data_IF_614414169618
#
_entry.id   IF_614414169618
#
_cell.length_a   1.000
_cell.length_b   1.000
_cell.length_c   1.000
_cell.angle_alpha   90.00
_cell.angle_beta   90.00
_cell.angle_gamma   90.00
#
_symmetry.space_group_name_H-M   'P 1'
#
loop_
_entity.id
_entity.type
_entity.pdbx_description
1 polymer ?
#
# COMPACT_ATOMS: atom_id res chain seq x y z
N UNK A 1 17.73 11.02 10.21
CA UNK A 1 17.91 9.14 9.82
C UNK A 1 16.18 9.38 9.99
N UNK A 2 15.64 9.17 8.78
CA UNK A 2 14.05 8.62 8.30
C UNK A 2 13.76 7.41 9.06
N UNK A 3 12.65 7.06 10.45
CA UNK A 3 12.55 5.84 10.71
C UNK A 3 12.03 5.24 9.38
N UNK A 4 12.67 4.03 9.20
CA UNK A 4 11.84 3.03 8.20
C UNK A 4 10.30 2.75 8.47
N UNK A 5 9.55 2.92 9.54
CA UNK A 5 8.55 2.53 9.93
C UNK A 5 7.29 3.53 9.47
N UNK A 6 8.11 4.85 8.76
CA UNK A 6 7.45 6.06 8.10
C UNK A 6 7.97 6.48 7.06
N UNK A 7 8.70 5.58 5.97
CA UNK A 7 8.97 5.77 5.01
C UNK A 7 7.45 5.81 4.36
N UNK A 8 7.43 6.86 3.14
CA UNK A 8 6.22 7.04 2.28
C UNK A 8 6.64 6.61 0.86
N UNK A 9 7.81 7.02 0.55
CA UNK A 9 8.18 6.99 -0.65
C UNK A 9 9.54 5.62 -1.12
N UNK A 10 9.36 4.99 -1.22
CA UNK A 10 10.59 3.93 -2.00
C UNK A 10 10.69 3.98 -3.10
N UNK A 11 11.68 3.47 -3.46
CA UNK A 11 12.81 4.17 -5.09
C UNK A 11 12.75 5.07 -5.03
N UNK A 12 13.21 5.92 -4.12
CA UNK A 12 13.18 8.02 -4.10
C UNK A 12 13.61 8.07 -5.60
N UNK A 13 13.12 9.35 -6.32
CA UNK A 13 13.20 9.60 -7.50
C UNK A 13 12.65 11.44 -7.29
N UNK A 14 13.80 12.08 -7.29
CA UNK A 14 13.27 14.00 -7.62
C UNK A 14 12.31 14.19 -8.32
N UNK A 15 10.87 14.29 -8.28
CA UNK A 15 10.52 14.87 -9.13
C UNK A 15 8.96 15.80 -8.72
N UNK A 16 8.36 16.53 -9.89
CA UNK A 16 7.42 17.50 -9.30
C UNK A 16 5.85 16.79 -9.28
N UNK A 17 5.01 16.79 -7.89
CA UNK A 17 3.79 15.91 -7.94
C UNK A 17 3.07 16.62 -9.15
N UNK A 18 3.35 18.12 -9.60
CA UNK A 18 1.94 17.77 -10.74
C UNK A 18 2.15 17.41 -12.22
N UNK A 19 3.49 17.47 -12.36
CA UNK A 19 3.94 17.01 -13.60
C UNK A 19 3.50 14.87 -13.74
N UNK A 20 3.81 14.61 -12.46
CA UNK A 20 3.09 12.86 -12.47
C UNK A 20 2.14 12.44 -12.87
N UNK A 21 2.58 11.23 -13.23
CA UNK A 21 1.50 10.17 -13.77
C UNK A 21 1.28 9.30 -12.46
N UNK A 22 0.12 8.96 -11.57
CA UNK A 22 0.44 7.95 -10.31
C UNK A 22 -0.83 7.30 -11.35
N UNK A 23 -0.54 5.90 -10.90
CA UNK A 23 -0.85 4.29 -10.91
C UNK A 23 -1.33 4.15 -9.19
N UNK A 24 -2.34 3.95 -8.64
CA UNK A 24 -3.14 3.15 -7.63
C UNK A 24 -3.33 1.94 -7.91
N UNK A 25 -3.10 1.13 -7.57
CA UNK A 25 -3.19 -0.58 -7.61
C UNK A 25 -3.72 -0.84 -6.38
N UNK A 26 -3.93 -2.35 -6.21
CA UNK A 26 -4.45 -3.23 -5.06
C UNK A 26 -4.07 -4.58 -5.62
N UNK A 27 -3.78 -5.66 -4.54
CA UNK A 27 -3.87 -7.20 -4.75
C UNK A 27 -4.84 -7.73 -4.06
N UNK A 28 -5.89 -8.62 -4.76
CA UNK A 28 -6.06 -10.19 -3.78
C UNK A 28 -5.30 -11.42 -3.75
N UNK A 29 -5.22 -11.98 -2.80
CA UNK A 29 -4.32 -12.77 -3.02
C UNK A 29 -5.16 -14.28 -2.01
N UNK A 30 -4.47 -15.17 -2.06
CA UNK A 30 -4.96 -16.91 -1.64
C UNK A 30 -4.48 -16.76 -0.12
N UNK A 31 -3.44 -15.78 0.13
CA UNK A 31 -3.53 -15.76 1.97
C UNK A 31 -1.93 -14.31 1.76
N UNK A 32 -1.11 -14.44 3.01
CA UNK A 32 0.04 -13.40 3.29
C UNK A 32 1.09 -13.61 3.15
N UNK A 33 1.61 -14.69 2.63
CA UNK A 33 3.08 -15.04 2.18
C UNK A 33 3.20 -14.65 1.18
N UNK A 34 4.19 -14.17 0.94
CA UNK A 34 4.86 -13.86 -0.71
C UNK A 34 5.41 -14.83 -1.00
N UNK A 35 5.70 -15.53 -0.33
CA UNK A 35 6.79 -16.88 -1.18
C UNK A 35 5.23 -17.80 -1.28
N UNK A 36 4.26 -17.78 -0.50
CA UNK A 36 3.69 -19.10 -0.47
C UNK A 36 2.18 -19.10 -1.06
N UNK A 37 1.82 -18.03 -0.99
CA UNK A 37 0.72 -17.53 -1.84
C UNK A 37 0.62 -16.78 -3.47
N UNK A 38 -0.55 -16.60 -3.73
CA UNK A 38 -0.86 -16.51 -5.26
C UNK A 38 -1.56 -15.40 -5.16
N UNK A 39 -1.62 -14.85 -6.24
CA UNK A 39 -2.77 -13.40 -7.00
C UNK A 39 -3.75 -14.01 -7.28
N UNK A 40 -4.94 -13.38 -6.57
CA UNK A 40 -6.66 -13.70 -7.08
C UNK A 40 -7.19 -12.89 -8.21
N UNK A 41 -6.69 -11.74 -7.62
CA UNK A 41 -7.08 -10.17 -8.17
C UNK A 41 -6.38 -9.07 -8.59
N UNK A 42 -5.67 -8.50 -9.67
CA UNK A 42 -5.31 -6.82 -9.68
C UNK A 42 -6.18 -5.91 -9.93
N UNK A 43 -5.94 -5.23 -9.41
CA UNK A 43 -6.82 -3.69 -10.37
C UNK A 43 -5.84 -2.69 -10.20
N UNK A 44 -6.10 -1.18 -11.13
CA UNK A 44 -4.89 -0.63 -11.08
C UNK A 44 -6.03 0.71 -12.31
N UNK A 45 -5.63 1.67 -11.07
CA UNK A 45 -6.15 2.44 -12.29
C UNK A 45 -4.98 3.82 -12.32
N UNK A 46 -4.84 4.65 -13.29
CA UNK A 46 -4.23 5.12 -13.69
C UNK A 46 -4.36 7.08 -13.61
N UNK A 47 -3.75 8.01 -13.00
CA UNK A 47 -4.52 9.46 -12.47
C UNK A 47 -3.38 9.92 -13.36
N UNK A 48 -3.30 11.28 -13.84
CA UNK A 48 -2.69 12.47 -13.58
C UNK A 48 -3.75 13.85 -13.68
N UNK A 49 -3.14 14.79 -12.85
CA UNK A 49 -3.99 16.13 -12.59
C UNK A 49 -5.09 15.83 -12.05
N UNK A 50 -5.28 14.58 -11.36
CA UNK A 50 -6.23 14.86 -10.60
C UNK A 50 -7.59 13.80 -12.26
N UNK A 51 -7.43 13.70 -12.65
CA UNK A 51 -8.25 12.67 -13.59
C UNK A 51 -8.10 11.60 -13.80
N UNK A 52 -8.66 10.23 -13.91
CA UNK A 52 -8.14 8.95 -14.20
C UNK A 52 -8.43 9.01 -15.78
N UNK A 53 -7.19 8.66 -16.26
CA UNK A 53 -6.83 8.52 -17.90
C UNK A 53 -6.64 6.81 -18.00
N UNK A 54 -6.82 6.00 -17.34
CA UNK A 54 -7.08 4.99 -17.98
C UNK A 54 -6.78 3.81 -16.42
N UNK A 55 -7.18 2.48 -16.59
CA UNK A 55 -7.71 1.20 -15.80
C UNK A 55 -7.46 0.29 -16.34
N UNK A 56 -6.92 -0.66 -15.52
CA UNK A 56 -6.65 -2.20 -16.26
C UNK A 56 -6.92 -2.86 -14.97
N UNK A 57 -7.92 -4.23 -14.84
CA UNK A 57 -8.41 -4.99 -13.94
C UNK A 57 -8.17 -6.61 -14.43
N UNK A 58 -7.79 -7.52 -13.83
CA UNK A 58 -8.36 -9.02 -13.94
C UNK A 58 -8.26 -9.54 -12.62
N UNK A 59 -9.23 -10.94 -12.78
CA UNK A 59 -9.18 -12.05 -12.32
C UNK A 59 -8.09 -12.44 -12.69
N UNK A 60 -7.80 -13.32 -11.54
CA UNK A 60 -6.20 -14.07 -12.01
C UNK A 60 -6.35 -15.11 -11.41
N UNK A 61 -6.03 -16.42 -12.03
CA UNK A 61 -5.90 -18.12 -11.92
C UNK A 61 -4.88 -18.41 -10.79
N UNK A 62 -4.96 -18.54 -9.74
CA UNK A 62 -4.09 -19.00 -9.11
C UNK A 62 -3.46 -20.43 -9.15
N UNK A 63 -2.27 -21.29 -8.53
CA UNK A 63 -1.74 -22.18 -8.28
C UNK A 63 -2.61 -22.87 -7.25
N UNK A 64 -2.96 -22.25 -6.08
CA UNK A 64 -2.88 -22.39 -4.80
C UNK A 64 -4.70 -22.26 -5.01
N UNK A 65 -5.10 -23.42 -4.04
CA UNK A 65 -7.17 -23.15 -3.77
C UNK A 65 -7.09 -21.70 -2.89
N UNK A 66 -8.26 -21.62 -3.53
CA UNK A 66 -8.95 -20.25 -2.94
C UNK A 66 -9.20 -20.87 -1.46
N UNK A 67 -9.19 -20.82 0.04
CA UNK A 67 -9.78 -21.27 1.15
C UNK A 67 -10.88 -20.15 1.37
N UNK A 68 -12.06 -21.15 1.68
CA UNK A 68 -13.02 -20.30 2.32
C UNK A 68 -13.20 -19.33 2.94
N UNK A 69 -12.30 -19.43 3.73
CA UNK A 69 -11.64 -17.53 4.15
C UNK A 69 -11.67 -16.55 3.62
N UNK A 70 -10.71 -17.26 2.82
CA UNK A 70 -10.08 -16.51 1.72
C UNK A 70 -11.43 -15.37 1.10
N UNK A 71 -11.94 -16.31 0.52
CA UNK A 71 -13.76 -16.27 -0.49
C UNK A 71 -14.60 -15.15 0.65
N UNK A 72 -14.79 -15.84 2.08
CA UNK A 72 -15.58 -14.82 2.12
C UNK A 72 -14.75 -13.73 2.34
N UNK A 73 -13.93 -13.38 2.66
CA UNK A 73 -13.03 -11.34 2.68
C UNK A 73 -13.46 -11.14 1.24
N UNK A 74 -12.66 -11.72 0.27
CA UNK A 74 -12.60 -11.21 -0.88
C UNK A 74 -14.00 -11.69 -1.97
N UNK A 75 -14.63 -12.24 -1.58
CA UNK A 75 -16.05 -12.97 -2.75
C UNK A 75 -15.36 -13.31 -3.80
N UNK A 76 -13.93 -13.56 -4.13
CA UNK A 76 -13.50 -14.15 -4.92
C UNK A 76 -13.71 -15.75 -4.21
N UNK A 77 -14.03 -16.38 -5.61
CA UNK A 77 -14.35 -18.15 -5.69
C UNK A 77 -13.17 -19.21 -6.51
N UNK A 78 -12.88 -20.22 -6.10
CA UNK A 78 -12.51 -20.88 -7.56
C UNK A 78 -13.09 -21.05 -8.64
N UNK A 79 -14.21 -20.93 -8.24
CA UNK A 79 -15.14 -21.25 -9.76
C UNK A 79 -15.01 -19.95 -10.39
N UNK A 80 -14.64 -18.89 -9.63
CA UNK A 80 -14.49 -16.97 -10.70
C UNK A 80 -13.13 -16.94 -11.78
N UNK A 81 -12.16 -17.55 -11.02
CA UNK A 81 -10.84 -17.81 -11.66
C UNK A 81 -10.53 -18.55 -12.39
N UNK A 82 -11.17 -19.71 -12.65
CA UNK A 82 -10.87 -21.32 -13.15
C UNK A 82 -10.58 -20.91 -14.78
N UNK A 83 -11.18 -19.96 -15.88
CA UNK A 83 -10.84 -19.66 -17.05
C UNK A 83 -10.34 -18.35 -16.81
N UNK A 84 -9.77 -17.70 -15.77
CA UNK A 84 -9.14 -16.23 -15.54
C UNK A 84 -7.60 -16.60 -16.29
N UNK A 85 -6.71 -15.69 -16.61
CA UNK A 85 -5.43 -15.69 -16.90
C UNK A 85 -4.58 -15.95 -16.01
N UNK A 86 -3.58 -16.95 -15.93
CA UNK A 86 -2.26 -17.09 -15.09
C UNK A 86 -1.85 -15.64 -14.63
N UNK A 87 -1.20 -15.40 -13.84
CA UNK A 87 -0.53 -14.60 -13.29
C UNK A 87 0.57 -14.20 -14.03
N UNK A 88 1.31 -15.62 -14.80
CA UNK A 88 2.20 -15.41 -15.73
C UNK A 88 2.43 -15.11 -17.08
N UNK A 89 0.69 -14.89 -17.20
CA UNK A 89 0.01 -14.51 -19.21
C UNK A 89 -0.10 -12.97 -18.77
N UNK A 90 -0.22 -12.06 -17.21
CA UNK A 90 -1.07 -11.01 -17.18
C UNK A 90 0.26 -10.10 -16.71
N UNK A 91 1.04 -10.85 -16.40
CA UNK A 91 2.78 -9.46 -15.80
C UNK A 91 3.26 -8.94 -17.12
N UNK A 92 2.82 -8.93 -18.26
CA UNK A 92 2.92 -8.04 -19.51
C UNK A 92 2.76 -7.01 -19.47
N UNK A 93 1.03 -7.36 -18.90
CA UNK A 93 0.06 -6.17 -19.25
C UNK A 93 0.39 -5.29 -18.17
N UNK A 94 0.65 -6.24 -16.83
CA UNK A 94 0.92 -4.79 -15.87
C UNK A 94 1.97 -3.59 -15.82
N UNK A 95 3.18 -4.78 -16.25
CA UNK A 95 4.66 -3.96 -16.43
C UNK A 95 3.86 -2.61 -17.62
N UNK A 96 3.56 -2.96 -18.46
CA UNK A 96 3.05 -1.97 -20.06
C UNK A 96 1.66 -0.66 -19.37
N UNK A 97 1.28 -1.63 -18.49
CA UNK A 97 0.08 -0.49 -17.62
C UNK A 97 1.35 0.72 -16.91
N UNK A 98 2.02 -0.19 -15.82
CA UNK A 98 2.86 0.93 -15.00
C UNK A 98 3.80 1.54 -15.64
N UNK A 99 4.64 1.35 -16.78
CA UNK A 99 5.93 2.35 -17.03
C UNK A 99 6.66 2.08 -16.32
N UNK A 100 7.03 3.73 -16.04
CA UNK A 100 7.92 4.43 -15.36
C UNK A 100 6.94 5.19 -14.42
N UNK A 101 5.73 4.88 -14.18
CA UNK A 101 4.86 6.09 -13.73
C UNK A 101 5.44 6.07 -12.00
N UNK A 102 4.41 6.76 -11.04
CA UNK A 102 4.96 6.77 -9.59
C UNK A 102 3.87 5.85 -9.30
N UNK A 103 4.02 4.71 -8.51
CA UNK A 103 2.76 3.39 -8.02
C UNK A 103 2.60 3.89 -6.48
N UNK A 104 1.27 3.74 -6.45
CA UNK A 104 0.55 4.41 -5.10
C UNK A 104 -0.38 2.44 -4.29
N UNK A 105 -0.01 2.60 -3.31
CA UNK A 105 -1.12 0.97 -2.47
C UNK A 105 -0.94 1.78 -1.42
N UNK A 106 -2.03 0.83 -0.93
CA UNK A 106 -2.46 1.42 0.63
C UNK A 106 -1.73 0.21 2.08
N UNK A 107 -0.99 0.41 2.63
CA UNK A 107 0.03 -0.62 3.26
C UNK A 107 1.28 -1.33 2.18
N UNK A 108 1.65 -0.43 0.91
CA UNK A 108 2.36 -0.61 -0.09
C UNK A 108 3.80 -1.86 0.43
N UNK A 109 4.05 -1.82 0.99
CA UNK A 109 4.89 -3.14 1.27
C UNK A 109 4.51 -4.46 1.16
N UNK A 110 2.90 -4.36 1.46
CA UNK A 110 2.52 -5.80 1.07
C UNK A 110 2.28 -5.82 -0.32
N UNK A 111 1.80 -4.54 -1.05
CA UNK A 111 0.97 -5.06 -2.70
C UNK A 111 2.45 -4.62 -3.07
N UNK A 112 3.12 -4.18 -2.88
CA UNK A 112 4.38 -3.79 -3.95
C UNK A 112 5.61 -5.29 -3.69
N UNK A 113 5.65 -5.31 -2.48
CA UNK A 113 6.21 -6.97 -2.23
C UNK A 113 6.25 -7.89 -2.66
N UNK A 114 4.87 -8.27 -2.49
CA UNK A 114 3.92 -9.52 -3.31
C UNK A 114 4.29 -9.15 -4.84
N UNK A 115 4.08 -8.29 -5.41
CA UNK A 115 4.33 -8.33 -7.12
C UNK A 115 5.57 -8.60 -6.98
N UNK A 116 6.64 -8.20 -6.46
CA UNK A 116 7.95 -7.90 -6.90
C UNK A 116 8.08 -9.65 -6.37
N UNK A 117 7.82 -10.02 -6.01
CA UNK A 117 8.38 -11.25 -5.96
C UNK A 117 7.23 -11.91 -6.52
N UNK A 118 6.20 -11.98 -6.79
CA UNK A 118 5.91 -12.49 -8.17
C UNK A 118 6.41 -12.32 -9.13
N UNK A 119 7.22 -11.30 -9.67
CA UNK A 119 8.25 -10.79 -10.65
C UNK A 119 9.10 -11.67 -10.85
N UNK A 120 10.22 -11.59 -10.03
CA UNK A 120 11.37 -12.38 -9.53
C UNK A 120 10.67 -13.96 -9.44
N UNK A 121 10.01 -14.33 -9.41
CA UNK A 121 9.31 -16.01 -9.42
C UNK A 121 9.20 -16.30 -10.86
N UNK A 122 8.83 -15.47 -11.84
CA UNK A 122 8.93 -15.93 -13.36
C UNK A 122 9.84 -14.89 -14.00
N UNK A 123 10.53 -14.63 -13.58
CA UNK A 123 12.29 -14.50 -13.86
C UNK A 123 11.96 -12.65 -14.73
N UNK A 124 11.18 -12.01 -14.20
CA UNK A 124 11.49 -10.62 -14.29
C UNK A 124 12.02 -10.13 -13.33
N UNK A 125 12.90 -8.94 -13.23
CA UNK A 125 13.25 -7.62 -12.41
C UNK A 125 12.48 -7.08 -11.58
N UNK A 126 12.78 -6.78 -10.54
CA UNK A 126 11.68 -6.19 -9.40
C UNK A 126 11.41 -4.63 -9.64
N UNK A 127 10.08 -4.24 -9.45
CA UNK A 127 9.77 -3.19 -10.42
C UNK A 127 11.02 -1.74 -9.50
N UNK A 128 11.24 -0.55 -10.22
CA UNK A 128 11.98 0.24 -10.00
C UNK A 128 11.25 1.56 -10.08
N UNK A 129 10.10 1.15 -10.30
CA UNK A 129 9.13 2.78 -10.11
C UNK A 129 8.95 3.56 -8.23
N UNK A 130 9.14 4.54 -8.31
CA UNK A 130 8.89 5.49 -7.08
C UNK A 130 7.61 4.86 -6.35
N UNK A 131 7.49 4.10 -5.71
CA UNK A 131 6.24 3.59 -4.64
C UNK A 131 5.90 4.16 -3.39
N UNK A 132 4.47 5.14 -3.69
CA UNK A 132 4.21 5.43 -2.26
C UNK A 132 3.22 5.01 -1.41
N UNK A 133 3.56 4.31 -0.29
CA UNK A 133 2.69 4.36 0.31
C UNK A 133 1.76 5.19 1.12
N UNK A 134 0.55 4.90 1.07
CA UNK A 134 -0.70 5.69 1.41
C UNK A 134 -1.10 5.90 2.96
N UNK A 135 -1.24 4.58 3.02
CA UNK A 135 -1.15 4.31 4.74
C UNK A 135 -0.26 5.03 5.13
N UNK A 136 0.89 5.06 5.18
CA UNK A 136 2.17 6.07 5.92
C UNK A 136 2.04 7.26 5.89
N UNK A 137 1.47 7.84 4.57
CA UNK A 137 1.11 9.18 4.22
C UNK A 137 0.20 9.34 4.91
N UNK A 138 -1.41 9.02 5.56
CA UNK A 138 -2.16 9.10 5.81
C UNK A 138 -1.83 9.34 7.49
N UNK A 139 -0.83 8.68 7.69
CA UNK A 139 -0.68 8.77 9.42
C UNK A 139 0.26 10.20 9.67
N UNK A 140 0.68 10.86 8.49
CA UNK A 140 1.53 12.34 8.48
C UNK A 140 0.76 13.10 7.82
N UNK A 141 -0.60 13.08 7.63
CA UNK A 141 -1.71 14.05 6.90
C UNK A 141 -2.54 13.86 7.81
N UNK A 142 -3.03 13.09 8.21
CA UNK A 142 -4.07 13.04 9.36
C UNK A 142 -3.94 12.49 10.38
N UNK A 143 -3.02 12.84 11.30
CA UNK A 143 -2.53 12.63 12.63
C UNK A 143 -3.63 12.66 13.97
N UNK A 144 -4.77 12.98 13.57
CA UNK A 144 -6.34 12.77 14.69
C UNK A 144 -6.96 11.85 14.15
N UNK A 145 -6.93 11.04 12.95
CA UNK A 145 -7.68 9.93 12.91
C UNK A 145 -7.67 8.50 13.38
N UNK A 146 -8.98 8.00 13.43
CA UNK A 146 -8.57 7.01 14.47
C UNK A 146 -8.80 5.51 13.84
N UNK A 147 -8.09 5.61 12.75
CA UNK A 147 -7.47 4.29 12.01
C UNK A 147 -7.79 4.34 10.80
N UNK A 148 -6.85 3.59 10.03
CA UNK A 148 -6.15 4.51 9.05
C UNK A 148 -6.16 2.96 7.75
N UNK A 149 -7.36 2.23 8.11
CA UNK A 149 -7.76 1.75 7.00
C UNK A 149 -8.44 2.21 5.98
N UNK A 150 -8.24 1.95 4.15
CA UNK A 150 -8.92 2.59 3.41
C UNK A 150 -10.05 3.33 3.32
N UNK A 151 -11.49 2.40 3.92
CA UNK A 151 -12.33 3.06 3.95
C UNK A 151 -12.34 3.98 5.15
N UNK A 152 -11.60 4.14 6.25
CA UNK A 152 -11.84 5.27 7.36
C UNK A 152 -11.09 6.35 6.73
N UNK A 153 -10.02 6.70 6.25
CA UNK A 153 -9.62 7.83 5.13
C UNK A 153 -10.57 7.97 4.01
N UNK A 154 -10.90 7.39 3.25
CA UNK A 154 -11.63 7.81 2.54
C UNK A 154 -13.16 8.62 2.79
N UNK A 155 -13.90 7.53 3.66
CA UNK A 155 -15.06 8.38 5.07
C UNK A 155 -13.90 10.03 5.64
N UNK A 156 -13.12 9.76 5.96
CA UNK A 156 -12.38 11.38 6.27
C UNK A 156 -12.42 12.20 4.55
N UNK A 157 -12.36 11.65 3.34
CA UNK A 157 -12.02 12.87 2.58
C UNK A 157 -14.02 12.54 1.68
N UNK A 158 -14.29 11.87 2.49
CA UNK A 158 -15.87 12.35 2.07
C UNK A 158 -16.32 11.40 0.65
N UNK A 159 -15.02 10.61 0.45
CA UNK A 159 -15.25 9.48 -1.03
C UNK A 159 -15.82 8.39 -0.26
N UNK A 160 -16.74 7.77 -1.67
CA UNK A 160 -17.77 6.81 -0.90
C UNK A 160 -17.02 5.63 -1.16
N UNK A 161 -17.21 4.43 -0.25
CA UNK A 161 -16.83 2.81 0.24
C UNK A 161 -17.74 2.38 0.49
N UNK A 162 -18.17 1.78 -0.37
CA UNK A 162 -19.07 0.27 0.06
C UNK A 162 -18.42 -0.42 0.86
N UNK A 163 -18.68 -1.11 2.03
CA UNK A 163 -18.21 -2.57 2.77
C UNK A 163 -18.40 -3.77 1.89
N UNK A 164 -19.73 -3.86 1.25
CA UNK A 164 -20.13 -5.02 0.45
C UNK A 164 -19.41 -5.01 -0.88
N UNK A 165 -19.13 -4.28 -1.15
CA UNK A 165 -17.64 -3.90 -2.66
C UNK A 165 -16.22 -3.86 -2.07
N UNK A 166 -15.72 -3.72 -0.89
CA UNK A 166 -14.55 -3.98 -0.49
C UNK A 166 -13.67 -5.09 -0.58
N UNK A 167 -12.76 -5.46 -0.69
CA UNK A 167 -12.00 -6.26 -1.17
C UNK A 167 -11.97 -6.97 -1.99
N UNK A 168 -12.23 -6.09 -3.33
CA UNK A 168 -12.21 -6.49 -4.50
C UNK A 168 -10.98 -5.06 -5.00
N UNK A 169 -10.24 -5.87 -5.77
CA UNK A 169 -8.79 -5.05 -6.29
C UNK A 169 -9.01 -3.87 -6.88
N UNK A 170 -9.96 -4.25 -7.96
CA UNK A 170 -10.42 -2.70 -8.70
C UNK A 170 -11.13 -1.58 -7.91
N UNK A 171 -11.91 -1.95 -6.79
CA UNK A 171 -12.54 -0.92 -6.51
C UNK A 171 -11.80 -0.16 -5.76
N UNK A 172 -10.99 -0.81 -4.46
CA UNK A 172 -9.62 -1.09 -3.57
C UNK A 172 -9.07 0.28 -4.51
N UNK A 173 -8.38 0.12 -5.64
CA UNK A 173 -7.96 0.59 -6.49
C UNK A 173 -8.39 1.93 -7.15
N UNK A 174 -9.61 2.46 -7.15
CA UNK A 174 -10.67 3.35 -7.50
C UNK A 174 -10.90 4.33 -6.27
N UNK A 175 -11.02 3.80 -5.21
CA UNK A 175 -11.20 4.63 -3.98
C UNK A 175 -9.75 5.02 -3.50
N UNK A 176 -8.95 4.51 -3.76
CA UNK A 176 -7.44 4.54 -3.44
C UNK A 176 -7.01 5.78 -4.37
N UNK A 177 -7.28 5.99 -5.41
CA UNK A 177 -6.80 6.78 -6.70
C UNK A 177 -7.81 8.16 -6.30
N UNK A 178 -8.90 8.21 -5.42
CA UNK A 178 -9.90 8.96 -5.13
C UNK A 178 -8.93 9.66 -3.94
N UNK A 179 -8.37 9.08 -2.87
CA UNK A 179 -7.86 9.27 -1.73
C UNK A 179 -6.88 9.95 -1.85
N UNK A 180 -5.97 9.22 -2.55
CA UNK A 180 -4.94 9.74 -2.83
C UNK A 180 -4.90 11.29 -4.22
N UNK A 181 -5.51 11.12 -4.86
CA UNK A 181 -6.00 13.11 -5.34
C UNK A 181 -6.72 13.78 -3.85
N UNK A 182 -6.87 13.33 -2.98
CA UNK A 182 -6.79 14.50 -1.84
C UNK A 182 -5.94 14.83 -1.13
N UNK A 183 -5.07 13.22 -0.86
CA UNK A 183 -4.16 13.62 -0.19
C UNK A 183 -3.02 14.48 -0.75
N UNK A 184 -2.88 14.57 -2.45
CA UNK A 184 -2.25 15.58 -3.26
C UNK A 184 -2.19 17.19 -2.88
N UNK A 185 -4.08 17.09 -3.05
CA UNK A 185 -4.23 18.28 -2.91
C UNK A 185 -3.82 18.89 -1.38
N UNK A 186 -3.82 18.15 0.13
CA UNK A 186 -3.54 18.86 0.93
C UNK A 186 -1.63 18.73 1.26
N UNK A 187 -1.20 17.87 0.60
CA UNK A 187 -0.12 17.92 0.15
C UNK A 187 0.57 19.57 -0.53
N UNK A 188 0.03 19.75 -1.39
CA UNK A 188 0.01 21.23 -1.69
C UNK A 188 -0.31 21.94 -1.26
N UNK A 189 -1.26 22.36 -0.53
CA UNK A 189 -1.45 23.33 0.60
C UNK A 189 -0.68 23.44 1.65
N UNK A 190 -0.02 22.39 2.17
CA UNK A 190 1.11 22.58 3.31
C UNK A 190 2.32 22.93 2.77
N UNK A 191 2.60 23.26 1.34
CA UNK A 191 3.89 23.72 0.43
C UNK A 191 4.63 22.64 0.05
N UNK A 192 4.08 21.52 0.18
CA UNK A 192 5.12 20.35 -0.09
C UNK A 192 4.52 19.88 -1.70
N UNK A 193 5.67 19.88 -2.99
CA UNK A 193 4.79 19.85 -4.09
C UNK A 193 6.27 19.21 -4.53
N UNK A 194 7.27 18.03 -4.15
CA UNK A 194 8.23 17.45 -4.37
C UNK A 194 7.91 16.22 -4.20
N UNK A 195 7.99 14.90 -4.55
CA UNK A 195 7.25 13.42 -3.95
C UNK A 195 8.70 13.30 -2.73
N UNK A 196 9.81 13.50 -2.87
CA UNK A 196 10.87 13.29 -2.01
C UNK A 196 9.97 14.26 -0.33
N UNK A 197 9.36 15.42 -0.68
CA UNK A 197 9.30 15.82 0.77
C UNK A 197 8.25 15.34 1.53
N UNK A 198 7.77 13.85 0.98
CA UNK A 198 7.03 12.99 1.91
C UNK A 198 7.55 12.46 2.68
N UNK A 199 8.32 11.83 2.84
CA UNK A 199 9.35 11.16 3.50
C UNK A 199 10.11 12.36 4.83
N UNK A 200 9.78 13.84 4.02
CA UNK A 200 10.42 14.56 5.35
C UNK A 200 9.38 14.79 6.21
N UNK A 201 8.25 14.80 5.76
CA UNK A 201 7.06 15.21 6.95
C UNK A 201 7.36 14.78 7.74
N UNK A 202 7.28 15.63 8.91
CA UNK A 202 6.83 15.02 10.48
C UNK A 202 5.57 14.01 10.41
N UNK A 203 5.57 12.86 11.80
CA UNK A 203 4.44 11.85 11.96
C UNK A 203 4.19 12.59 13.65
N UNK A 204 3.53 13.49 13.47
CA UNK A 204 3.19 13.79 15.16
C UNK A 204 2.67 12.85 16.12
N UNK A 205 2.48 11.55 15.95
CA UNK A 205 1.59 10.75 16.63
C UNK A 205 2.33 9.44 16.33
N UNK A 206 3.54 9.36 16.06
CA UNK A 206 4.67 8.39 15.06
C UNK A 206 4.22 7.46 16.51
N UNK A 207 4.30 7.55 18.06
CA UNK A 207 4.21 6.91 19.07
C UNK A 207 2.98 6.03 19.26
N UNK A 208 2.02 6.44 18.66
CA UNK A 208 0.89 5.48 18.50
C UNK A 208 0.70 4.74 17.70
N UNK A 209 1.56 4.80 16.77
CA UNK A 209 1.34 3.96 15.38
C UNK A 209 2.88 2.68 15.59
N UNK A 210 3.78 3.10 16.47
CA UNK A 210 4.66 1.80 16.42
C UNK A 210 4.35 0.86 17.17
N UNK A 211 4.50 -0.34 16.82
CA UNK A 211 4.55 -1.32 17.92
C UNK A 211 5.49 -1.23 18.78
N UNK A 212 5.24 -1.26 20.07
CA UNK A 212 6.15 -1.44 21.36
C UNK A 212 7.00 -2.67 20.97
N UNK A 213 8.37 -2.34 21.11
CA UNK A 213 9.46 -3.65 20.92
C UNK A 213 9.42 -3.72 22.48
N UNK A 214 9.47 -5.33 22.62
CA UNK A 214 9.44 -5.45 23.61
C UNK A 214 11.27 -5.92 24.13
N UNK A 215 11.87 -5.06 25.46
CA UNK A 215 13.00 -5.40 25.34
C UNK A 215 13.26 -5.74 26.89
N UNK A 216 13.80 -6.58 27.23
CA UNK A 216 14.61 -7.05 27.98
C UNK A 216 15.87 -6.08 28.74
N UNK A 217 15.37 -6.00 30.44
CA UNK A 217 16.48 -5.37 30.81
C UNK A 217 17.14 -6.15 31.86
N UNK A 218 18.12 -6.28 31.71
CA UNK A 218 18.84 -6.72 33.25
C UNK A 218 19.71 -6.39 34.17
N UNK A 219 19.24 -5.76 35.16
CA UNK A 219 20.75 -5.20 36.56
C UNK A 219 21.67 -5.74 36.66
N UNK A 220 22.37 -5.27 36.52
CA UNK A 220 24.05 -6.05 36.64
C UNK A 220 24.31 -5.97 38.32
N UNK A 221 23.50 -4.97 39.33
CA UNK A 221 24.04 -4.43 40.44
C UNK A 221 22.80 -3.92 40.99
N UNK A 222 22.74 -3.55 42.28
CA UNK A 222 21.72 -2.84 43.12
C UNK A 222 21.74 -1.30 42.75
N UNK A 223 22.97 -0.52 41.88
CA UNK A 223 22.91 0.30 41.50
C UNK A 223 21.67 0.65 40.43
N UNK A 224 21.92 -0.24 38.95
CA UNK A 224 21.45 -0.87 38.25
C UNK A 224 19.65 -1.50 38.13
N UNK A 225 19.40 -1.81 39.24
CA UNK A 225 18.25 -2.19 39.84
C UNK A 225 17.34 -0.78 40.09
N UNK A 226 18.10 0.09 40.94
CA UNK A 226 17.54 1.18 41.37
C UNK A 226 17.47 2.11 39.72
N UNK A 227 18.05 2.06 38.77
CA UNK A 227 18.09 2.81 37.96
C UNK A 227 16.76 2.55 37.16
N UNK A 228 16.68 0.99 37.01
CA UNK A 228 15.40 0.30 36.30
C UNK A 228 14.33 1.01 36.86
N UNK A 229 13.86 1.23 37.86
CA UNK A 229 12.59 1.59 38.81
C UNK A 229 12.36 3.34 38.32
N UNK A 230 13.51 3.60 37.66
CA UNK A 230 13.11 5.30 36.78
C UNK A 230 12.94 5.12 35.37
N UNK A 231 12.88 4.15 34.90
CA UNK A 231 12.74 4.33 33.75
C UNK A 231 11.48 3.77 33.05
N UNK A 232 10.40 3.44 34.51
CA UNK A 232 8.98 2.92 34.18
C UNK A 232 8.43 4.39 34.40
#
# INVERSE_FOLDING_TARGET
MIDPAFTVVYNERKASLKDLTFVSFDLETTGLSVMDDDITEFGAVKIKNGQEIGRIQSLIKPKKHISQKITQLTHITNDDVKDAPTIEEFIPQILDFFQDDVIVAHNATFDVGFLNEILVRYGYPKLKNPAIDSLTLAWKLLPDLKGYRLGNVARHYRIPYDGDDAHRADYDAEVLAGVFNMMLHDLMQQGYYDVLDMNAMECPNAYKIVRPKHMCVLAKNKTGLKNMFKLV
#
